data_IF_797971260217
#
_entry.id   IF_797971260217
#
_cell.length_a   1.000
_cell.length_b   1.000
_cell.length_c   1.000
_cell.angle_alpha   90.00
_cell.angle_beta   90.00
_cell.angle_gamma   90.00
#
_symmetry.space_group_name_H-M   'P 1'
#
loop_
_entity.id
_entity.type
_entity.pdbx_description
1 polymer ?
#
# COMPACT_ATOMS: atom_id res chain seq x y z
N UNK A 1 -7.97 -47.41 -46.43
CA UNK A 1 -8.07 -47.13 -44.75
C UNK A 1 -7.42 -46.00 -44.70
N UNK A 2 -7.81 -45.00 -44.09
CA UNK A 2 -7.25 -43.68 -44.35
C UNK A 2 -5.74 -43.59 -43.16
N UNK A 3 -4.94 -42.98 -43.85
CA UNK A 3 -3.84 -42.43 -43.04
C UNK A 3 -4.42 -40.94 -42.26
N UNK A 4 -4.62 -40.25 -41.30
CA UNK A 4 -4.79 -39.10 -40.77
C UNK A 4 -4.21 -39.33 -39.39
N UNK A 5 -3.30 -38.32 -38.62
CA UNK A 5 -3.15 -38.42 -37.50
C UNK A 5 -2.20 -37.20 -37.43
N UNK A 6 -2.95 -35.67 -37.65
CA UNK A 6 -2.14 -35.05 -37.75
C UNK A 6 -1.80 -34.48 -36.58
N UNK A 7 -1.10 -34.21 -35.40
CA UNK A 7 -0.43 -33.78 -34.82
C UNK A 7 -0.88 -32.36 -34.34
N UNK A 8 -1.71 -31.94 -33.82
CA UNK A 8 -2.46 -30.82 -33.36
C UNK A 8 -1.22 -29.86 -32.56
N UNK A 9 -1.20 -28.71 -33.41
CA UNK A 9 -0.44 -27.63 -32.97
C UNK A 9 -0.99 -26.98 -31.36
N UNK A 10 -0.20 -27.06 -30.50
CA UNK A 10 -0.54 -26.74 -29.08
C UNK A 10 0.32 -25.32 -29.10
N UNK A 11 -0.57 -24.24 -29.37
CA UNK A 11 0.17 -23.02 -29.18
C UNK A 11 -0.54 -22.15 -27.72
N UNK A 12 0.13 -22.36 -26.65
CA UNK A 12 -0.02 -21.56 -25.29
C UNK A 12 -0.26 -20.24 -26.11
N UNK A 13 -1.30 -20.10 -25.73
CA UNK A 13 -1.88 -18.26 -25.74
C UNK A 13 -2.05 -18.10 -24.21
N UNK A 14 -1.17 -17.67 -23.43
CA UNK A 14 -1.43 -16.94 -21.88
C UNK A 14 -2.02 -15.57 -22.36
N UNK A 15 -3.41 -15.61 -22.56
CA UNK A 15 -3.92 -13.82 -22.52
C UNK A 15 -3.85 -13.91 -20.94
N UNK A 16 -2.85 -12.78 -20.52
CA UNK A 16 -2.85 -11.40 -19.40
C UNK A 16 -4.10 -11.10 -19.46
N UNK A 17 -5.31 -11.72 -19.30
CA UNK A 17 -6.64 -11.10 -18.45
C UNK A 17 -6.07 -9.56 -17.50
N UNK A 18 -5.81 -8.65 -18.41
CA UNK A 18 -5.89 -7.41 -17.45
C UNK A 18 -7.36 -6.88 -17.69
N UNK A 19 -8.31 -6.79 -16.73
CA UNK A 19 -9.78 -6.13 -16.97
C UNK A 19 -9.98 -5.08 -17.31
N UNK A 20 -10.00 -5.02 -18.85
CA UNK A 20 -10.25 -4.11 -19.62
C UNK A 20 -11.87 -3.58 -19.20
N UNK A 21 -11.75 -2.50 -17.93
CA UNK A 21 -12.99 -1.92 -18.26
C UNK A 21 -13.33 -0.89 -19.01
N UNK A 22 -14.03 -1.18 -20.16
CA UNK A 22 -14.71 -0.48 -20.83
C UNK A 22 -15.51 0.74 -20.68
N UNK A 23 -15.18 2.36 -20.67
CA UNK A 23 -16.34 3.01 -20.19
C UNK A 23 -15.62 4.11 -21.19
N UNK A 24 -16.38 4.59 -21.95
CA UNK A 24 -16.08 5.44 -23.20
C UNK A 24 -16.92 6.80 -22.56
N UNK A 25 -15.90 7.57 -21.79
CA UNK A 25 -15.74 8.81 -21.27
C UNK A 25 -14.27 9.28 -20.55
N UNK A 26 -13.29 8.88 -21.14
CA UNK A 26 -12.10 8.97 -20.65
C UNK A 26 -12.14 9.25 -19.17
N UNK A 27 -11.45 8.19 -18.59
CA UNK A 27 -11.29 8.28 -17.03
C UNK A 27 -9.53 8.75 -17.56
N UNK A 28 -9.17 10.15 -16.67
CA UNK A 28 -7.95 10.20 -16.28
C UNK A 28 -7.37 8.91 -15.72
N UNK A 29 -6.35 8.61 -15.66
CA UNK A 29 -5.92 7.52 -15.40
C UNK A 29 -5.63 6.87 -14.07
N UNK A 30 -6.47 6.00 -13.03
CA UNK A 30 -5.92 6.38 -11.71
C UNK A 30 -4.75 6.39 -11.59
N UNK A 31 -4.72 6.86 -10.20
CA UNK A 31 -3.64 6.60 -9.56
C UNK A 31 -2.87 5.40 -8.85
N UNK A 32 -1.84 5.01 -9.42
CA UNK A 32 -1.53 3.61 -8.86
C UNK A 32 -0.54 3.23 -7.79
N UNK A 33 -0.80 2.64 -6.85
CA UNK A 33 0.29 2.28 -5.90
C UNK A 33 0.32 1.26 -5.90
N UNK A 34 1.87 0.35 -5.04
CA UNK A 34 1.84 -0.86 -5.09
C UNK A 34 2.71 -1.14 -3.47
N UNK A 35 2.16 -1.76 -2.81
CA UNK A 35 3.11 -2.53 -1.19
C UNK A 35 3.53 -3.70 -1.86
N UNK A 36 4.96 -3.58 -1.60
CA UNK A 36 5.49 -4.81 -0.55
C UNK A 36 5.81 -5.42 0.86
N UNK A 37 5.08 -6.34 0.80
CA UNK A 37 5.49 -6.75 2.38
C UNK A 37 6.26 -8.39 2.54
N UNK A 38 7.31 -8.07 3.19
CA UNK A 38 8.36 -8.52 3.68
C UNK A 38 8.41 -9.85 5.15
N UNK A 39 8.30 -10.51 5.23
CA UNK A 39 8.21 -11.19 6.89
C UNK A 39 9.81 -11.77 5.62
N UNK A 40 10.70 -11.47 7.69
CA UNK A 40 11.96 -11.18 7.57
C UNK A 40 11.87 -12.21 9.15
N UNK A 41 12.96 -13.48 9.06
CA UNK A 41 13.60 -14.31 10.24
C UNK A 41 14.19 -13.29 11.41
N UNK A 42 14.66 -14.32 12.51
CA UNK A 42 15.41 -13.25 13.46
C UNK A 42 16.91 -13.33 12.68
N UNK A 43 17.52 -14.17 11.68
CA UNK A 43 18.41 -13.93 10.22
C UNK A 43 18.22 -12.53 9.82
N UNK A 44 17.20 -11.86 9.77
CA UNK A 44 16.93 -10.87 8.51
C UNK A 44 16.86 -11.88 7.20
N UNK A 45 16.49 -13.38 6.93
CA UNK A 45 16.38 -13.93 6.01
C UNK A 45 14.80 -14.19 5.43
N UNK A 46 14.44 -13.44 4.35
CA UNK A 46 13.04 -13.41 3.53
C UNK A 46 12.80 -15.25 3.88
N UNK A 47 11.04 -15.09 4.87
CA UNK A 47 10.14 -16.13 4.47
C UNK A 47 9.18 -16.18 3.76
N UNK A 48 8.64 -15.07 3.66
CA UNK A 48 7.53 -14.57 2.14
C UNK A 48 7.87 -12.71 1.97
N UNK A 49 7.11 -13.00 1.14
CA UNK A 49 7.61 -11.90 0.13
C UNK A 49 5.66 -11.78 -0.70
N UNK A 50 5.48 -10.71 -0.83
CA UNK A 50 3.97 -10.43 -1.92
C UNK A 50 4.22 -8.80 -1.64
N UNK A 51 4.11 -8.47 -3.36
CA UNK A 51 3.76 -7.25 -3.46
C UNK A 51 2.07 -7.46 -4.48
N UNK A 52 1.49 -5.93 -4.01
CA UNK A 52 0.19 -5.73 -4.14
C UNK A 52 -0.40 -4.36 -4.85
N UNK A 53 -0.56 -4.47 -6.27
CA UNK A 53 -1.12 -3.09 -6.47
C UNK A 53 -2.39 -2.89 -6.29
N UNK A 54 -2.44 -1.43 -5.62
CA UNK A 54 -3.97 -0.90 -5.37
C UNK A 54 -4.01 0.78 -6.14
N UNK A 55 -5.63 1.13 -6.03
CA UNK A 55 -5.84 2.33 -6.72
C UNK A 55 -5.99 2.82 -4.86
N UNK A 56 -5.28 4.41 -5.36
CA UNK A 56 -5.78 5.45 -4.29
C UNK A 56 -6.37 5.75 -4.08
N UNK A 57 -7.52 5.90 -3.14
CA UNK A 57 -8.71 6.35 -2.68
C UNK A 57 -8.81 7.99 -2.87
N UNK A 58 -10.23 8.66 -3.54
CA UNK A 58 -10.82 9.67 -4.06
C UNK A 58 -9.86 11.10 -3.00
N UNK A 59 -9.63 10.88 -2.00
CA UNK A 59 -9.17 11.72 -0.87
C UNK A 59 -7.54 11.31 -0.97
N UNK A 60 -7.38 10.52 -1.54
CA UNK A 60 -5.77 10.59 -2.07
C UNK A 60 -5.11 11.32 -3.44
N UNK A 61 -6.41 11.07 -4.01
CA UNK A 61 -6.39 11.92 -5.28
C UNK A 61 -6.71 13.42 -4.90
N UNK A 62 -7.66 13.37 -4.42
CA UNK A 62 -7.89 15.39 -4.25
C UNK A 62 -7.04 15.92 -3.51
N UNK A 63 -6.15 15.12 -2.18
CA UNK A 63 -5.52 15.77 -1.97
C UNK A 63 -3.97 15.75 -2.67
N UNK A 64 -3.69 14.37 -3.13
CA UNK A 64 -2.61 15.25 -4.54
C UNK A 64 -2.50 16.21 -5.17
N UNK A 65 -3.90 16.56 -5.81
CA UNK A 65 -4.31 17.19 -6.63
C UNK A 65 -4.38 19.09 -5.76
N UNK A 66 -4.86 18.87 -4.68
CA UNK A 66 -4.37 20.31 -4.31
C UNK A 66 -3.48 20.74 -3.66
N UNK A 67 -2.05 19.63 -3.59
CA UNK A 67 -0.59 19.93 -3.26
C UNK A 67 -0.13 20.65 -4.20
N UNK A 68 -0.73 20.09 -5.78
CA UNK A 68 0.00 20.44 -6.83
C UNK A 68 -0.56 21.58 -7.72
N UNK A 69 -2.13 22.03 -7.37
CA UNK A 69 -2.56 22.92 -8.39
C UNK A 69 -3.45 24.34 -7.18
N UNK A 70 -3.67 23.95 -5.94
CA UNK A 70 -3.99 24.90 -4.82
C UNK A 70 -3.12 25.49 -3.92
N UNK A 71 -1.98 25.65 -4.13
CA UNK A 71 -1.37 25.82 -3.30
C UNK A 71 -0.91 27.72 -3.57
N UNK A 72 -2.25 27.84 -2.92
CA UNK A 72 -2.44 29.74 -2.84
C UNK A 72 -1.21 30.36 -1.89
N UNK A 73 -0.49 30.78 -2.28
CA UNK A 73 0.83 31.73 -1.29
C UNK A 73 2.11 30.94 -1.26
N UNK A 74 2.44 29.71 -2.22
CA UNK A 74 4.03 29.56 -1.96
C UNK A 74 4.63 28.54 -1.01
N UNK A 75 3.90 28.49 0.24
CA UNK A 75 4.51 27.51 1.03
C UNK A 75 4.13 25.84 0.70
N UNK A 76 5.48 25.32 0.34
CA UNK A 76 5.02 24.38 0.46
C UNK A 76 4.73 23.06 1.41
N UNK A 77 3.57 22.27 1.65
CA UNK A 77 3.25 21.78 2.62
C UNK A 77 4.77 21.00 3.58
N UNK A 78 5.04 21.09 4.47
CA UNK A 78 5.41 21.04 5.81
C UNK A 78 6.04 19.25 5.50
N UNK A 79 7.02 18.97 5.81
CA UNK A 79 6.92 17.60 5.54
C UNK A 79 5.95 16.58 6.28
N UNK A 80 5.97 16.94 7.71
CA UNK A 80 5.43 16.33 8.49
C UNK A 80 3.60 16.30 8.19
N UNK A 81 3.17 16.67 7.12
CA UNK A 81 1.86 16.26 6.59
C UNK A 81 1.76 15.74 5.01
N UNK A 82 2.88 15.57 4.36
CA UNK A 82 2.98 14.88 3.26
C UNK A 82 2.85 13.25 3.24
N UNK A 83 2.79 12.20 2.20
CA UNK A 83 2.77 11.36 2.57
C UNK A 83 3.89 10.27 3.15
N UNK A 84 3.85 9.25 4.39
CA UNK A 84 4.70 9.17 4.74
C UNK A 84 4.44 8.15 6.18
N UNK A 85 3.38 7.74 6.39
CA UNK A 85 3.31 6.53 7.28
C UNK A 85 2.47 5.44 6.67
N UNK A 86 2.82 4.12 7.16
CA UNK A 86 2.07 3.30 6.85
C UNK A 86 1.75 2.57 8.30
N UNK A 87 0.44 2.20 8.52
CA UNK A 87 -0.43 1.54 9.48
C UNK A 87 -0.52 -0.18 8.69
N UNK A 88 -0.16 -0.98 10.01
CA UNK A 88 -0.81 -2.41 9.72
C UNK A 88 -1.64 -2.60 10.77
N UNK A 89 -2.97 -3.36 10.28
CA UNK A 89 -3.82 -4.09 10.95
C UNK A 89 -4.36 -5.09 10.71
N UNK A 90 -5.21 -6.07 11.35
CA UNK A 90 -6.13 -7.06 11.26
C UNK A 90 -7.50 -6.81 11.29
N UNK A 91 -7.94 -7.93 10.86
CA UNK A 91 -8.99 -7.45 9.87
C UNK A 91 -9.87 -7.84 8.75
N UNK A 92 -10.68 -7.46 8.54
CA UNK A 92 -11.12 -7.09 6.80
C UNK A 92 -11.42 -5.78 6.60
N UNK A 93 -9.97 -5.52 5.33
CA UNK A 93 -9.70 -4.04 4.68
C UNK A 93 -11.30 -3.87 4.49
N UNK A 94 -11.87 -2.38 4.16
CA UNK A 94 -12.56 -1.52 3.27
C UNK A 94 -11.49 -1.13 2.42
N UNK A 95 -12.28 -1.92 1.40
CA UNK A 95 -11.61 -1.26 -0.20
C UNK A 95 -12.30 -0.22 -0.81
N UNK A 96 -13.32 0.23 -0.15
CA UNK A 96 -14.66 0.94 -0.39
C UNK A 96 -14.22 2.24 -0.17
N UNK A 97 -14.33 3.37 -1.28
CA UNK A 97 -13.43 4.60 -1.30
C UNK A 97 -14.62 5.50 -0.55
N UNK A 98 -16.24 5.29 -0.03
CA UNK A 98 -16.76 5.64 0.77
C UNK A 98 -16.13 5.40 2.20
N UNK A 99 -15.58 4.76 2.44
CA UNK A 99 -15.33 4.37 3.83
C UNK A 99 -13.97 5.02 4.00
N UNK A 100 -14.28 6.05 5.40
CA UNK A 100 -13.32 6.74 5.91
C UNK A 100 -12.40 6.77 6.64
N UNK A 101 -11.43 7.54 7.30
CA UNK A 101 -9.98 6.41 8.11
C UNK A 101 -10.76 6.52 9.12
N UNK A 102 -12.36 6.86 9.63
CA UNK A 102 -12.49 6.36 11.23
C UNK A 102 -12.75 5.03 10.67
N UNK A 103 -13.06 4.37 9.73
CA UNK A 103 -13.93 3.01 9.54
C UNK A 103 -12.38 2.05 9.83
N UNK A 104 -11.39 2.22 9.33
CA UNK A 104 -10.20 1.69 9.35
C UNK A 104 -9.61 1.89 10.82
N UNK A 105 -9.71 3.03 11.38
CA UNK A 105 -8.87 2.85 12.73
C UNK A 105 -10.17 2.46 13.66
N UNK A 106 -10.92 2.20 13.27
CA UNK A 106 -11.87 0.77 13.97
C UNK A 106 -11.73 -0.06 14.25
N UNK A 107 -10.89 -0.74 13.02
CA UNK A 107 -10.35 -2.09 13.07
C UNK A 107 -9.26 -2.16 13.92
N UNK A 108 -8.75 -1.31 14.20
CA UNK A 108 -7.36 -1.28 15.23
C UNK A 108 -8.18 -1.30 16.66
N UNK A 109 -7.88 -2.73 17.34
CA UNK A 109 -8.37 -2.67 18.67
C UNK A 109 -7.08 -2.11 19.96
N UNK A 110 -5.95 -2.08 19.71
CA UNK A 110 -5.31 -2.10 20.35
C UNK A 110 -4.56 -1.13 20.60
N UNK A 111 -4.77 -0.43 21.79
CA UNK A 111 -4.72 1.41 22.34
C UNK A 111 -3.02 1.66 22.96
N UNK A 112 -2.57 0.00 22.59
CA UNK A 112 -1.42 0.07 23.48
C UNK A 112 -0.17 -0.23 22.85
N UNK A 113 -0.15 -0.45 21.65
CA UNK A 113 0.74 -0.82 20.60
C UNK A 113 0.89 -0.27 19.54
N UNK A 114 2.16 0.85 18.77
CA UNK A 114 1.90 1.43 17.88
C UNK A 114 1.88 0.45 16.29
N UNK A 115 0.92 0.37 16.28
CA UNK A 115 0.48 -0.43 14.48
C UNK A 115 0.95 0.49 13.47
N UNK A 116 1.30 2.21 13.40
CA UNK A 116 1.35 2.79 12.44
C UNK A 116 2.60 3.42 12.76
N UNK A 117 3.49 3.89 11.76
CA UNK A 117 5.24 4.16 11.43
C UNK A 117 5.72 4.94 10.28
N UNK A 118 5.92 5.73 10.91
CA UNK A 118 6.27 7.31 9.78
C UNK A 118 7.87 6.87 8.99
N UNK A 119 8.06 7.15 8.01
CA UNK A 119 9.12 7.44 7.45
C UNK A 119 9.65 8.47 7.56
N UNK A 120 10.29 8.78 7.78
CA UNK A 120 11.20 10.23 7.62
C UNK A 120 11.85 10.46 6.28
N UNK A 121 12.04 9.72 5.73
CA UNK A 121 13.28 9.57 4.53
C UNK A 121 12.75 9.25 3.30
N UNK A 122 11.71 9.43 2.90
CA UNK A 122 10.57 8.88 2.19
C UNK A 122 11.64 9.43 1.01
N UNK A 123 11.76 8.41 0.10
CA UNK A 123 12.77 8.48 -1.03
C UNK A 123 11.62 9.02 -2.23
N UNK A 124 12.32 10.10 -3.05
CA UNK A 124 11.93 10.14 -4.63
C UNK A 124 13.09 10.12 -5.69
N UNK A 125 12.64 8.88 -6.47
CA UNK A 125 13.53 9.01 -7.81
C UNK A 125 12.68 9.07 -8.77
N UNK A 126 12.68 10.03 -9.43
CA UNK A 126 12.06 10.42 -11.02
C UNK A 126 10.50 10.34 -10.22
N UNK A 127 9.37 9.55 -10.95
CA UNK A 127 7.93 9.84 -10.89
C UNK A 127 7.78 9.33 -9.54
N UNK A 128 8.31 8.61 -9.00
CA UNK A 128 8.27 7.59 -8.01
C UNK A 128 8.83 8.33 -6.70
N UNK A 129 7.58 7.56 -5.97
CA UNK A 129 7.84 8.17 -4.20
C UNK A 129 8.05 6.87 -3.70
N UNK A 130 8.83 6.44 -2.35
CA UNK A 130 8.85 5.50 -1.92
C UNK A 130 8.96 5.53 -0.12
N UNK A 131 8.21 4.89 -0.13
CA UNK A 131 7.88 5.04 1.95
C UNK A 131 7.95 3.40 2.23
N UNK A 132 9.33 3.19 3.59
CA UNK A 132 9.62 2.27 3.95
C UNK A 132 9.84 2.49 5.45
N UNK A 133 9.13 1.66 5.79
CA UNK A 133 8.87 1.26 7.15
C UNK A 133 8.98 -0.30 7.64
N UNK A 134 9.30 -1.13 8.70
CA UNK A 134 9.47 -2.30 9.96
C UNK A 134 9.13 -2.13 10.69
N UNK A 135 7.99 -3.45 10.86
CA UNK A 135 7.23 -3.37 11.98
C UNK A 135 8.28 -4.72 12.60
N UNK A 136 8.41 -4.50 14.29
CA UNK A 136 8.69 -5.59 14.91
C UNK A 136 7.84 -6.32 15.83
N UNK A 137 7.81 -7.64 15.65
CA UNK A 137 6.89 -8.60 17.07
C UNK A 137 7.56 -8.46 18.42
N UNK A 138 6.76 -8.11 19.06
CA UNK A 138 6.84 -7.66 19.94
C UNK A 138 6.62 -5.82 20.26
N UNK A 139 7.09 -5.43 19.79
CA UNK A 139 7.09 -3.74 19.73
C UNK A 139 5.80 -3.52 18.50
N UNK A 140 5.27 -3.63 17.67
CA UNK A 140 4.51 -3.03 16.73
C UNK A 140 3.44 -4.28 16.91
N UNK A 141 3.50 -5.80 17.06
CA UNK A 141 2.91 -6.53 16.84
C UNK A 141 2.73 -7.63 18.23
N UNK A 142 2.08 -8.14 18.13
CA UNK A 142 1.67 -8.64 19.27
C UNK A 142 2.11 -10.48 18.71
N UNK A 143 2.58 -11.45 19.49
CA UNK A 143 3.61 -12.83 18.81
C UNK A 143 2.52 -13.47 18.54
N UNK A 144 2.15 -13.90 17.38
CA UNK A 144 1.12 -15.32 16.74
C UNK A 144 -0.11 -13.95 16.29
N UNK A 145 0.09 -12.71 16.22
CA UNK A 145 -1.26 -11.75 15.90
C UNK A 145 -0.94 -12.05 14.63
N UNK A 146 -2.17 -11.33 13.50
CA UNK A 146 -2.17 -11.03 11.75
C UNK A 146 -2.28 -10.25 11.40
N UNK A 147 -1.44 -9.58 10.88
CA UNK A 147 -1.52 -8.31 9.52
C UNK A 147 -2.19 -9.33 8.41
N UNK A 148 -3.42 -8.12 8.46
CA UNK A 148 -4.36 -8.57 6.98
C UNK A 148 -4.18 -7.47 5.90
N UNK A 149 -4.27 -6.42 6.62
CA UNK A 149 -4.10 -5.02 5.71
C UNK A 149 -3.12 -4.13 6.34
N UNK A 150 -2.92 -2.64 5.02
CA UNK A 150 -1.96 -1.60 5.40
C UNK A 150 -2.84 -0.41 5.23
N UNK A 151 -2.72 0.29 5.42
CA UNK A 151 -3.34 1.36 5.15
C UNK A 151 -2.20 3.08 4.55
N UNK A 152 -1.99 3.60 4.40
CA UNK A 152 -1.16 4.52 3.94
C UNK A 152 -1.79 5.62 4.29
N UNK A 153 -0.97 6.84 5.16
CA UNK A 153 -1.40 7.89 5.55
C UNK A 153 -0.44 9.00 5.13
N UNK A 154 -0.53 10.43 5.86
CA UNK A 154 -0.20 11.23 6.04
C UNK A 154 0.98 10.94 7.25
N UNK A 155 2.44 11.36 7.17
CA UNK A 155 3.12 11.57 7.84
C UNK A 155 2.94 11.86 9.38
N UNK A 156 3.31 11.56 10.70
CA UNK A 156 3.20 12.12 11.56
C UNK A 156 3.76 13.09 12.11
N UNK A 157 3.42 13.97 12.62
CA UNK A 157 4.35 15.14 13.11
C UNK A 157 5.49 14.60 13.97
N UNK A 158 5.42 13.95 14.73
CA UNK A 158 6.35 13.28 15.54
C UNK A 158 7.38 12.26 14.96
N UNK A 159 7.19 11.78 13.87
CA UNK A 159 8.19 10.85 13.39
C UNK A 159 7.96 9.53 14.23
N UNK A 160 7.15 9.52 15.19
CA UNK A 160 7.09 8.16 15.57
C UNK A 160 5.89 7.23 15.41
N UNK A 161 6.25 5.77 15.97
CA UNK A 161 5.29 4.96 15.94
C UNK A 161 4.14 5.62 16.67
N UNK A 162 2.64 5.64 16.29
CA UNK A 162 1.56 6.18 16.76
C UNK A 162 0.55 5.03 16.18
N UNK A 163 -0.65 4.59 17.44
CA UNK A 163 -1.41 3.62 17.21
C UNK A 163 -2.11 3.60 15.64
N UNK A 164 -2.83 4.84 15.21
CA UNK A 164 -3.62 4.56 14.58
C UNK A 164 -3.21 5.48 13.15
N UNK A 165 -3.70 5.21 12.34
CA UNK A 165 -3.69 6.25 10.97
C UNK A 165 -4.20 8.10 11.35
N UNK A 166 -3.60 8.81 10.65
CA UNK A 166 -4.26 10.32 11.25
C UNK A 166 -3.61 11.10 10.07
N UNK A 167 -4.09 12.10 9.74
CA UNK A 167 -4.21 12.74 8.62
C UNK A 167 -5.20 12.88 7.22
N UNK A 168 -4.82 12.61 6.32
CA UNK A 168 -5.21 12.06 5.06
C UNK A 168 -4.90 10.64 4.84
N UNK A 169 -6.08 9.99 4.48
CA UNK A 169 -5.82 8.27 3.80
C UNK A 169 -5.67 8.36 2.32
N UNK A 170 -4.68 8.21 2.30
CA UNK A 170 -4.37 7.58 0.56
C UNK A 170 -4.55 6.35 0.07
N UNK A 171 -4.36 5.22 0.50
CA UNK A 171 -4.44 4.11 0.04
C UNK A 171 -4.65 3.18 1.30
N UNK A 172 -5.57 2.05 0.98
CA UNK A 172 -5.89 0.56 1.53
C UNK A 172 -5.46 -0.42 0.74
N UNK A 173 -4.49 -1.16 1.13
CA UNK A 173 -3.87 -2.41 0.56
C UNK A 173 -4.60 -3.53 1.77
N UNK A 174 -4.96 -4.65 0.60
CA UNK A 174 -5.96 -5.99 1.26
C UNK A 174 -4.40 -6.94 1.03
N UNK A 175 -4.46 -7.40 1.92
CA UNK A 175 -2.75 -8.07 2.09
C UNK A 175 -2.75 -9.69 2.18
N UNK A 176 -2.23 -10.39 1.99
CA UNK A 176 -2.52 -12.09 2.39
C UNK A 176 -1.94 -12.00 3.51
N UNK A 177 -2.59 -12.51 4.62
CA UNK A 177 -2.40 -12.49 6.22
C UNK A 177 -1.08 -12.90 6.61
N UNK A 178 -0.28 -11.57 6.88
CA UNK A 178 1.27 -12.23 7.54
C UNK A 178 0.69 -12.32 8.84
N UNK A 179 1.64 -13.38 9.75
CA UNK A 179 1.13 -13.78 11.33
C UNK A 179 2.66 -13.80 11.56
N UNK A 180 3.44 -12.96 12.01
CA UNK A 180 5.10 -12.51 12.35
C UNK A 180 4.98 -13.27 13.53
N UNK A 181 6.25 -13.85 13.82
CA UNK A 181 6.19 -14.48 15.02
C UNK A 181 7.20 -14.51 16.19
N UNK A 182 7.69 -14.57 17.23
CA UNK A 182 9.25 -14.51 17.95
C UNK A 182 9.32 -13.09 17.31
N UNK A 183 10.71 -13.02 17.01
CA UNK A 183 11.34 -12.20 16.32
C UNK A 183 11.70 -11.98 15.02
N UNK A 184 10.47 -12.09 14.33
CA UNK A 184 10.28 -11.96 13.52
C UNK A 184 10.10 -10.29 13.12
N UNK A 185 10.45 -10.07 11.81
CA UNK A 185 9.71 -8.26 11.34
C UNK A 185 9.77 -8.46 10.26
N UNK A 186 8.42 -7.62 10.08
CA UNK A 186 7.85 -7.04 8.81
C UNK A 186 7.96 -5.64 8.12
N UNK A 187 8.77 -5.87 6.82
CA UNK A 187 9.21 -4.99 6.15
C UNK A 187 7.92 -4.50 5.31
N UNK A 188 7.47 -3.37 5.43
CA UNK A 188 6.47 -2.79 4.03
C UNK A 188 7.14 -1.94 3.89
N UNK A 189 7.30 -1.69 2.11
CA UNK A 189 7.39 -0.78 1.24
C UNK A 189 6.56 -0.27 0.23
N UNK A 190 5.96 0.92 0.33
CA UNK A 190 5.07 1.44 -0.52
C UNK A 190 6.04 2.05 -1.78
N UNK A 191 5.06 2.02 -2.90
CA UNK A 191 5.82 2.91 -3.89
C UNK A 191 4.24 3.53 -4.52
N UNK A 192 4.43 4.80 -4.36
CA UNK A 192 3.46 5.88 -5.26
C UNK A 192 3.92 5.92 -6.97
N UNK A 193 3.36 5.58 -7.78
CA UNK A 193 4.36 6.26 -8.84
C UNK A 193 2.98 6.92 -10.18
N UNK A 194 3.74 8.06 -10.18
CA UNK A 194 2.42 9.01 -10.97
C UNK A 194 3.12 9.20 -12.74
N UNK A 195 4.11 8.06 -12.64
CA UNK A 195 4.24 8.14 -13.78
C UNK A 195 3.23 8.34 -15.04
N UNK A 196 3.11 9.09 -16.14
CA UNK A 196 2.23 8.64 -17.32
C UNK A 196 2.57 7.68 -18.58
N UNK A 197 2.12 6.46 -18.48
CA UNK A 197 2.73 6.01 -19.83
C UNK A 197 2.32 6.42 -20.59
N UNK A 198 3.68 7.20 -21.80
CA UNK A 198 3.87 7.60 -22.77
C UNK A 198 2.95 6.39 -24.07
N UNK A 199 2.38 6.41 -24.34
CA UNK A 199 1.19 5.53 -25.54
C UNK A 199 1.01 7.05 -26.44
#
# INVERSE_FOLDING_TARGET
>A
MYKIAALGMLGVLVILLIPASSDASTPISPFYGSATLMLLDEYGQEKFSQTIHNQIFDEGEDYLLDQVFKTIGGIATVDNVQIGAICAAAGTPSTDETDGLSDINSDDNSSTMPRCMTDDTVTKSGQIATIAVTFVTGTNWTDGETISHISVCSAHASDTAVNDCVGTMFAVVDTSNVTPTGTETVTVTYKFDISSSST
#
